data_IF_489504712425
#
_entry.id   IF_489504712425
#
_cell.length_a   1.000
_cell.length_b   1.000
_cell.length_c   1.000
_cell.angle_alpha   90.00
_cell.angle_beta   90.00
_cell.angle_gamma   90.00
#
_symmetry.space_group_name_H-M   'P 1'
#
loop_
_entity.id
_entity.type
_entity.pdbx_description
1 polymer ?
#
# COMPACT_ATOMS: atom_id res chain seq x y z
N UNK A 1 -47.86 -0.42 -19.85
CA UNK A 1 -47.02 -0.03 -20.55
C UNK A 1 -45.95 0.63 -19.74
N UNK A 2 -45.26 -0.22 -18.84
CA UNK A 2 -44.27 0.30 -18.35
C UNK A 2 -43.00 1.39 -18.81
N UNK A 3 -42.75 3.03 -18.70
CA UNK A 3 -42.10 3.40 -19.42
C UNK A 3 -40.23 3.01 -19.34
N UNK A 4 -39.88 2.81 -20.26
CA UNK A 4 -38.14 2.34 -20.13
C UNK A 4 -37.64 3.10 -18.89
N UNK A 5 -37.14 2.20 -18.24
CA UNK A 5 -35.63 2.91 -17.43
C UNK A 5 -34.78 3.62 -18.29
N UNK A 6 -34.68 4.76 -18.03
CA UNK A 6 -33.19 6.07 -18.76
C UNK A 6 -31.81 4.76 -18.84
N UNK A 7 -31.39 5.26 -20.05
CA UNK A 7 -30.36 4.70 -20.45
C UNK A 7 -29.20 4.99 -19.40
N UNK A 8 -28.35 4.35 -18.92
CA UNK A 8 -27.35 4.67 -18.13
C UNK A 8 -26.47 5.77 -18.28
N UNK A 9 -27.10 6.93 -17.20
CA UNK A 9 -25.93 7.83 -16.77
C UNK A 9 -24.61 7.70 -16.47
N UNK A 10 -23.48 7.96 -16.66
CA UNK A 10 -22.34 7.92 -16.32
C UNK A 10 -22.17 8.22 -14.91
N UNK A 11 -21.73 6.98 -13.91
CA UNK A 11 -21.75 7.22 -12.59
C UNK A 11 -20.34 8.07 -12.72
N UNK A 12 -20.39 9.63 -12.17
CA UNK A 12 -19.29 10.17 -12.08
C UNK A 12 -18.32 9.50 -11.04
N UNK A 13 -16.93 9.48 -12.06
CA UNK A 13 -15.70 8.57 -11.33
C UNK A 13 -15.61 8.92 -9.75
N UNK A 14 -15.43 10.43 -9.92
CA UNK A 14 -15.60 11.41 -8.48
C UNK A 14 -16.70 11.50 -7.87
N UNK A 15 -17.44 10.65 -6.96
CA UNK A 15 -18.63 11.15 -6.37
C UNK A 15 -18.51 12.56 -5.87
N UNK A 16 -19.48 13.48 -5.58
CA UNK A 16 -19.94 14.86 -4.49
C UNK A 16 -19.22 14.44 -3.42
N UNK A 17 -19.81 13.31 -2.42
CA UNK A 17 -19.38 13.34 -1.22
C UNK A 17 -17.80 13.19 -1.11
N UNK A 18 -16.48 12.98 -2.02
CA UNK A 18 -15.23 12.73 -1.99
C UNK A 18 -14.55 14.27 -1.95
N UNK A 19 -15.30 15.10 -2.21
CA UNK A 19 -15.15 16.72 -2.32
C UNK A 19 -15.47 17.47 -0.88
N UNK A 20 -15.92 17.11 0.15
CA UNK A 20 -15.87 17.34 1.49
C UNK A 20 -14.35 16.84 2.54
N UNK A 21 -13.98 18.06 3.41
CA UNK A 21 -13.21 17.70 3.85
C UNK A 21 -13.72 17.81 5.48
N UNK A 22 -13.76 17.10 6.21
CA UNK A 22 -14.15 16.87 7.74
C UNK A 22 -13.00 16.95 8.61
N UNK A 23 -13.36 17.35 9.68
CA UNK A 23 -12.69 17.29 11.19
C UNK A 23 -11.70 16.03 11.39
N UNK A 24 -12.57 14.82 11.09
CA UNK A 24 -12.29 13.74 11.26
C UNK A 24 -11.32 13.45 10.68
N UNK A 25 -11.45 13.93 8.97
CA UNK A 25 -10.18 13.29 8.02
C UNK A 25 -9.00 13.75 8.46
N UNK A 26 -8.91 15.14 9.02
CA UNK A 26 -7.69 15.64 9.51
C UNK A 26 -7.17 14.89 10.65
N UNK A 27 -7.82 14.16 11.52
CA UNK A 27 -7.14 13.78 12.57
C UNK A 27 -6.53 12.26 12.46
N UNK A 28 -7.66 11.53 11.20
CA UNK A 28 -6.73 10.50 10.73
C UNK A 28 -5.67 10.66 9.70
N UNK A 29 -5.60 11.72 9.25
CA UNK A 29 -4.47 11.73 8.18
C UNK A 29 -3.21 12.27 9.27
N UNK A 30 -3.60 12.85 10.36
CA UNK A 30 -2.35 13.22 11.19
C UNK A 30 -1.94 11.96 12.03
N UNK A 31 -2.94 11.20 12.70
CA UNK A 31 -2.62 10.00 12.73
C UNK A 31 -1.87 9.08 12.03
N UNK A 32 -2.04 8.76 11.10
CA UNK A 32 -1.56 8.24 10.23
C UNK A 32 0.23 8.83 9.79
N UNK A 33 0.45 9.73 9.64
CA UNK A 33 1.13 10.74 9.25
C UNK A 33 2.49 10.53 10.49
N UNK A 34 2.05 11.41 11.98
CA UNK A 34 2.55 10.53 13.10
C UNK A 34 3.13 9.41 13.29
N UNK A 35 2.03 8.62 12.83
CA UNK A 35 2.54 7.26 13.51
C UNK A 35 3.42 6.61 12.35
N UNK A 36 3.34 6.76 10.93
CA UNK A 36 4.51 6.48 9.85
C UNK A 36 5.58 7.34 10.42
N UNK A 37 5.83 8.20 10.89
CA UNK A 37 7.47 8.94 11.57
C UNK A 37 7.89 8.33 13.09
N UNK A 38 6.59 7.98 13.78
CA UNK A 38 7.28 7.72 15.14
C UNK A 38 6.68 6.40 15.45
N UNK A 39 6.13 5.81 14.79
CA UNK A 39 5.45 4.29 15.13
C UNK A 39 6.06 3.31 15.01
N UNK A 40 6.18 2.63 16.00
CA UNK A 40 6.46 0.96 15.95
C UNK A 40 6.21 -0.21 14.57
N UNK A 41 7.72 -0.13 13.95
CA UNK A 41 7.43 -1.19 13.04
C UNK A 41 6.91 -2.76 13.33
N UNK A 42 7.16 -3.85 12.00
CA UNK A 42 6.36 -5.21 12.40
C UNK A 42 7.81 -5.81 12.40
N UNK A 43 7.61 -6.88 12.83
CA UNK A 43 8.95 -8.36 13.28
C UNK A 43 9.80 -8.44 12.40
N UNK A 44 9.15 -8.37 11.01
CA UNK A 44 9.45 -8.63 9.22
C UNK A 44 10.02 -8.01 8.75
N UNK A 45 9.45 -6.23 8.76
CA UNK A 45 10.27 -5.73 8.02
C UNK A 45 11.62 -5.39 7.80
N UNK A 46 12.46 -5.92 8.76
CA UNK A 46 14.08 -6.12 8.11
C UNK A 46 14.25 -7.79 7.29
N UNK A 47 13.63 -8.75 7.44
CA UNK A 47 13.44 -9.79 7.24
C UNK A 47 13.37 -9.39 5.53
N UNK A 48 11.77 -8.91 5.43
CA UNK A 48 11.42 -8.52 3.75
C UNK A 48 12.50 -7.68 3.26
N UNK A 49 13.12 -6.27 4.12
CA UNK A 49 13.82 -5.44 3.03
C UNK A 49 14.98 -6.15 2.68
N UNK A 50 15.69 -7.20 3.40
CA UNK A 50 17.04 -8.05 3.41
C UNK A 50 16.61 -8.94 2.05
N UNK A 51 15.63 -9.70 1.82
CA UNK A 51 15.45 -10.18 0.66
C UNK A 51 14.97 -9.26 -0.62
N UNK A 52 14.68 -7.98 -0.21
CA UNK A 52 14.15 -6.97 -1.10
C UNK A 52 15.57 -6.77 -1.84
N UNK A 53 16.63 -6.29 -1.24
CA UNK A 53 18.08 -6.08 -1.71
C UNK A 53 19.06 -6.99 -2.35
N UNK A 54 18.49 -7.94 -2.13
CA UNK A 54 19.81 -8.83 -2.75
C UNK A 54 18.97 -9.62 -4.19
N UNK A 55 17.87 -9.42 -4.05
CA UNK A 55 17.29 -10.09 -5.42
C UNK A 55 17.66 -10.02 -6.44
N UNK A 56 17.93 -8.41 -6.59
CA UNK A 56 18.74 -8.14 -7.90
C UNK A 56 19.78 -8.51 -8.17
N UNK A 57 20.75 -9.02 -7.13
CA UNK A 57 21.71 -9.61 -7.85
C UNK A 57 22.09 -10.92 -7.48
N UNK A 58 20.60 -11.75 -7.23
CA UNK A 58 20.52 -12.89 -7.03
C UNK A 58 19.64 -13.77 -8.51
N UNK A 59 18.95 -12.36 -8.96
CA UNK A 59 18.23 -12.54 -10.41
C UNK A 59 16.48 -13.16 -9.91
N UNK A 60 16.30 -13.38 -8.96
CA UNK A 60 15.37 -13.82 -8.49
C UNK A 60 14.72 -13.09 -6.98
N UNK A 61 13.59 -13.39 -6.57
CA UNK A 61 13.29 -13.14 -5.37
C UNK A 61 12.72 -14.75 -4.52
N UNK A 62 14.53 -15.05 -3.77
CA UNK A 62 14.50 -15.96 -2.92
C UNK A 62 14.39 -15.44 -1.57
N UNK A 63 13.61 -16.41 -0.68
CA UNK A 63 13.70 -16.81 0.57
C UNK A 63 15.31 -16.93 1.30
N UNK A 64 16.00 -15.40 1.41
CA UNK A 64 17.40 -15.64 1.95
C UNK A 64 17.38 -16.14 3.21
N UNK A 65 16.65 -16.16 4.28
CA UNK A 65 17.11 -16.63 5.62
C UNK A 65 16.61 -18.11 5.68
N UNK A 66 15.77 -18.64 4.61
CA UNK A 66 15.52 -20.01 5.15
C UNK A 66 15.09 -20.74 3.89
N UNK A 67 14.60 -22.33 3.78
CA UNK A 67 14.11 -22.68 2.52
C UNK A 67 15.10 -22.60 1.68
N UNK A 68 16.66 -22.91 2.29
CA UNK A 68 17.64 -22.98 0.74
C UNK A 68 17.97 -22.43 -0.37
N UNK A 69 17.54 -20.89 -0.50
CA UNK A 69 17.29 -19.99 -1.50
C UNK A 69 15.87 -20.45 -2.38
N UNK A 70 14.89 -21.11 -1.72
CA UNK A 70 13.96 -21.55 -2.73
C UNK A 70 12.89 -19.77 -2.64
N UNK A 71 12.51 -19.73 -4.01
CA UNK A 71 12.05 -18.39 -4.15
C UNK A 71 10.07 -18.48 -3.36
N UNK A 72 10.08 -17.00 -3.17
CA UNK A 72 8.69 -16.72 -2.28
C UNK A 72 7.61 -16.68 -3.39
N UNK A 73 8.19 -17.22 -4.80
CA UNK A 73 7.24 -17.04 -5.62
C UNK A 73 5.88 -18.53 -5.59
N UNK A 74 4.96 -18.67 -5.42
CA UNK A 74 4.16 -17.52 -6.34
C UNK A 74 3.43 -16.42 -5.91
N UNK A 75 3.89 -16.29 -4.42
CA UNK A 75 3.22 -14.93 -3.85
C UNK A 75 3.89 -13.78 -3.66
N UNK A 76 5.09 -13.66 -3.13
CA UNK A 76 6.27 -12.74 -3.33
C UNK A 76 5.80 -11.64 -4.42
N UNK A 77 4.98 -11.38 -5.45
CA UNK A 77 5.19 -10.51 -6.53
C UNK A 77 5.39 -9.01 -5.80
N UNK A 78 4.97 -8.54 -4.89
CA UNK A 78 5.12 -7.31 -4.43
C UNK A 78 6.33 -6.84 -3.75
N UNK A 79 7.11 -7.87 -3.29
CA UNK A 79 8.44 -7.58 -2.78
C UNK A 79 9.43 -7.27 -3.83
N UNK A 80 9.19 -7.66 -5.82
CA UNK A 80 9.81 -6.85 -6.78
C UNK A 80 9.69 -5.61 -6.40
N UNK A 81 8.38 -5.24 -6.13
CA UNK A 81 7.93 -3.79 -6.00
C UNK A 81 9.19 -2.94 -4.77
N UNK A 82 9.21 -3.57 -4.36
CA UNK A 82 9.94 -3.26 -3.00
C UNK A 82 11.52 -3.38 -3.35
N UNK A 83 11.85 -4.37 -3.72
CA UNK A 83 13.24 -4.33 -4.47
C UNK A 83 13.28 -3.15 -5.65
N UNK A 84 12.63 -2.75 -6.14
CA UNK A 84 13.09 -1.79 -7.34
C UNK A 84 12.88 -0.22 -6.20
N UNK A 85 11.86 -0.34 -5.24
CA UNK A 85 11.93 1.13 -4.44
C UNK A 85 13.26 1.24 -3.63
N UNK A 86 14.10 -0.23 -3.10
CA UNK A 86 15.45 -0.02 -2.91
C UNK A 86 16.59 0.51 -3.82
N UNK A 87 16.04 0.86 -4.91
CA UNK A 87 17.26 1.49 -5.66
C UNK A 87 16.95 3.21 -5.61
N UNK A 88 16.19 3.95 -5.09
CA UNK A 88 15.83 5.15 -4.39
C UNK A 88 16.48 4.92 -3.28
N UNK A 89 16.07 4.52 -2.40
CA UNK A 89 16.65 4.40 -0.79
C UNK A 89 16.15 2.94 -0.09
N UNK A 90 16.87 2.30 0.79
CA UNK A 90 16.44 1.73 1.97
C UNK A 90 15.71 2.08 3.20
N UNK A 91 16.29 3.83 3.32
CA UNK A 91 15.01 4.26 4.73
C UNK A 91 13.81 3.77 5.22
N UNK A 92 13.33 3.49 6.28
CA UNK A 92 12.36 3.09 6.78
C UNK A 92 11.13 4.20 6.19
N UNK A 93 11.51 5.11 6.80
CA UNK A 93 10.50 6.01 6.28
C UNK A 93 9.69 5.90 4.53
N UNK A 94 10.65 5.67 4.13
CA UNK A 94 10.71 5.25 2.17
C UNK A 94 9.81 3.93 1.81
N UNK A 95 10.39 3.42 2.37
CA UNK A 95 10.21 1.66 2.24
C UNK A 95 8.67 1.30 3.01
N UNK A 96 8.09 1.86 3.48
CA UNK A 96 6.70 1.82 4.12
C UNK A 96 5.91 2.77 3.80
N UNK A 97 5.91 3.90 2.71
CA UNK A 97 5.18 4.61 1.85
C UNK A 97 4.21 3.73 1.21
N UNK A 98 4.53 2.70 0.70
CA UNK A 98 3.43 1.89 0.14
C UNK A 98 1.85 1.25 1.37
N UNK A 99 2.39 1.17 2.51
CA UNK A 99 1.41 0.51 3.63
C UNK A 99 0.46 2.04 4.24
N UNK A 100 1.59 3.16 3.83
CA UNK A 100 0.66 4.61 4.72
C UNK A 100 0.16 5.35 3.65
N UNK A 101 0.13 4.63 1.94
CA UNK A 101 -0.63 5.03 1.06
C UNK A 101 -2.23 4.35 1.07
N UNK A 102 -2.06 2.68 1.16
CA UNK A 102 -2.78 1.56 1.13
C UNK A 102 -3.88 2.47 2.33
N UNK A 103 -3.49 2.84 3.94
CA UNK A 103 -4.13 2.93 4.74
C UNK A 103 -4.66 4.19 4.99
N UNK A 104 -4.68 5.62 3.94
CA UNK A 104 -5.39 6.68 3.92
C UNK A 104 -6.12 6.01 2.85
N UNK A 105 -6.00 5.37 1.57
CA UNK A 105 -6.90 5.14 0.52
C UNK A 105 -8.45 4.03 1.46
N UNK A 106 -7.73 3.28 2.40
CA UNK A 106 -8.58 2.52 3.32
C UNK A 106 -9.81 3.28 3.99
N UNK A 107 -8.94 4.26 4.42
CA UNK A 107 -10.10 5.53 4.87
C UNK A 107 -10.90 6.10 3.80
N UNK A 108 -9.92 6.87 2.88
CA UNK A 108 -11.11 7.32 2.05
C UNK A 108 -12.16 6.20 1.57
N UNK A 109 -12.14 4.87 1.16
CA UNK A 109 -13.02 4.06 0.95
C UNK A 109 -13.91 3.87 2.08
N UNK A 110 -13.36 3.37 3.25
CA UNK A 110 -14.59 3.67 4.46
C UNK A 110 -15.46 4.98 4.55
N UNK A 111 -14.74 5.87 4.66
CA UNK A 111 -15.52 7.22 5.04
C UNK A 111 -17.16 7.69 3.60
N UNK A 112 -16.19 6.98 2.28
CA UNK A 112 -17.07 7.83 1.17
C UNK A 112 -17.71 6.42 0.79
N UNK A 113 -17.53 5.02 0.82
CA UNK A 113 -18.27 4.35 -0.13
C UNK A 113 -18.95 2.68 0.53
N UNK A 114 -18.49 3.11 2.01
CA UNK A 114 -19.38 2.10 2.72
C UNK A 114 -20.28 2.93 3.83
#
# INVERSE_FOLDING_TARGET
FRPASSPGGMRRLIPASWRTFTLTDAVVIFGFLLWHVIGANSSDDGYILGMARVADHAGYMSNYFRWFGSPEDPFGWYYNLLALMTHVSDASLWMRLPALAAGLVCWLLLSREV
#
